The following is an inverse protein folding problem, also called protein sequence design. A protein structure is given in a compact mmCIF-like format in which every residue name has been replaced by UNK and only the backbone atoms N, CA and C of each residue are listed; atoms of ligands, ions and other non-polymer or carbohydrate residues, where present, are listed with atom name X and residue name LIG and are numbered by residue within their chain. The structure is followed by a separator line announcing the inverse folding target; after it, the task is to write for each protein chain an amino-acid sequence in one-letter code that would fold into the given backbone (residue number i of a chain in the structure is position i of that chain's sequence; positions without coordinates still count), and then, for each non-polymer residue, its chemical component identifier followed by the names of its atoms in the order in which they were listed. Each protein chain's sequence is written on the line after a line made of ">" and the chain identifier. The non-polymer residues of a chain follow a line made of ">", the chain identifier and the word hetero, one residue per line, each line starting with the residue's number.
data_IF_522059402635
#
_entry.id   IF_522059402635
#
_cell.length_a   1.000
_cell.length_b   1.000
_cell.length_c   1.000
_cell.angle_alpha   90.00
_cell.angle_beta   90.00
_cell.angle_gamma   90.00
#
_symmetry.space_group_name_H-M   'P 1'
#
loop_
_entity.id
_entity.type
_entity.pdbx_description
1 polymer ?
#
# COMPACT_ATOMS: atom_id res chain seq x y z
N UNK A 1 58.88 -1.09 -24.33
CA UNK A 1 57.83 -2.14 -23.05
C UNK A 1 56.43 -1.89 -23.98
N UNK A 2 55.71 -3.02 -24.78
CA UNK A 2 54.59 -2.67 -25.11
C UNK A 2 53.94 -3.84 -24.15
N UNK A 3 53.09 -3.20 -23.03
CA UNK A 3 52.31 -3.54 -22.03
C UNK A 3 51.20 -4.27 -22.98
N UNK A 4 51.19 -5.26 -23.30
CA UNK A 4 50.12 -5.64 -24.01
C UNK A 4 48.29 -5.11 -23.58
N UNK A 5 47.69 -4.89 -24.43
CA UNK A 5 46.48 -4.38 -24.33
C UNK A 5 45.76 -6.09 -24.45
N UNK A 6 45.25 -6.21 -23.51
CA UNK A 6 44.98 -7.37 -23.19
C UNK A 6 42.79 -7.35 -23.41
N UNK A 7 42.67 -8.08 -24.35
CA UNK A 7 41.22 -7.76 -24.39
C UNK A 7 40.20 -7.46 -22.98
N UNK A 8 40.42 -8.20 -21.52
CA UNK A 8 40.00 -7.94 -20.68
C UNK A 8 40.78 -6.49 -19.74
N UNK A 9 41.21 -5.74 -20.01
CA UNK A 9 41.71 -4.52 -19.37
C UNK A 9 40.82 -3.22 -19.84
N UNK A 10 40.00 -3.57 -21.13
CA UNK A 10 38.91 -2.46 -22.15
C UNK A 10 37.68 -2.03 -21.23
N UNK A 11 37.61 -1.50 -20.57
CA UNK A 11 36.00 -0.95 -20.06
C UNK A 11 35.19 -0.97 -21.12
N UNK A 12 34.27 -2.00 -20.98
CA UNK A 12 33.01 -2.63 -22.12
C UNK A 12 32.23 -1.06 -22.63
N UNK A 13 32.11 -0.42 -21.17
CA UNK A 13 31.53 1.16 -21.85
C UNK A 13 32.84 2.12 -22.03
N UNK A 14 32.32 2.75 -23.16
CA UNK A 14 32.99 4.30 -23.49
C UNK A 14 32.73 5.14 -22.26
N UNK A 15 33.79 6.37 -21.60
CA UNK A 15 33.07 6.80 -20.95
C UNK A 15 31.63 7.90 -21.46
N UNK A 16 32.20 7.62 -22.36
CA UNK A 16 30.20 8.46 -22.75
C UNK A 16 29.28 7.58 -22.05
N UNK A 17 29.04 6.65 -23.05
CA UNK A 17 28.33 5.25 -22.54
C UNK A 17 28.23 4.98 -20.98
N UNK A 18 28.98 5.11 -20.33
CA UNK A 18 29.37 5.42 -18.56
C UNK A 18 28.68 6.86 -18.01
N UNK A 19 28.85 7.56 -18.80
CA UNK A 19 28.16 8.89 -18.09
C UNK A 19 27.29 8.87 -18.43
N UNK A 20 26.58 8.61 -19.34
CA UNK A 20 25.00 8.23 -20.11
C UNK A 20 24.33 7.25 -18.80
N UNK A 21 25.10 6.54 -18.91
CA UNK A 21 24.80 5.07 -17.57
C UNK A 21 24.43 5.88 -16.29
N UNK A 22 25.30 6.36 -15.76
CA UNK A 22 25.31 7.30 -14.53
C UNK A 22 23.77 8.62 -14.68
N UNK A 23 24.19 9.01 -15.46
CA UNK A 23 22.79 9.98 -15.93
C UNK A 23 21.45 9.57 -15.66
N UNK A 24 21.31 7.93 -16.26
CA UNK A 24 19.99 7.57 -16.53
C UNK A 24 19.87 6.78 -14.62
N UNK A 25 20.94 5.88 -14.19
CA UNK A 25 20.59 5.36 -13.12
C UNK A 25 21.00 5.60 -11.64
N UNK A 26 22.28 5.76 -12.26
CA UNK A 26 22.81 6.67 -10.66
C UNK A 26 21.84 7.58 -9.96
N UNK A 27 22.18 7.76 -8.96
CA UNK A 27 21.12 8.66 -7.43
C UNK A 27 21.50 10.16 -8.40
N UNK A 28 20.66 11.14 -8.65
CA UNK A 28 21.15 12.51 -8.47
C UNK A 28 20.51 12.95 -8.19
N UNK A 29 21.00 14.52 -7.03
CA UNK A 29 20.68 15.14 -6.59
C UNK A 29 20.34 16.48 -7.13
N UNK A 30 19.34 17.49 -7.29
CA UNK A 30 19.41 18.73 -7.95
C UNK A 30 18.97 19.99 -6.90
N UNK A 31 19.69 21.09 -6.78
CA UNK A 31 19.07 21.78 -6.07
C UNK A 31 18.06 22.84 -6.98
N UNK A 32 16.64 23.18 -6.24
CA UNK A 32 16.01 23.87 -6.74
C UNK A 32 15.54 24.84 -6.77
N UNK A 33 15.60 26.14 -7.65
CA UNK A 33 15.54 27.24 -7.69
C UNK A 33 13.98 27.72 -7.43
N UNK A 34 13.63 29.31 -7.34
CA UNK A 34 12.11 29.65 -6.85
C UNK A 34 11.25 29.37 -7.75
N UNK A 35 11.33 29.03 -9.19
CA UNK A 35 10.80 28.76 -10.19
C UNK A 35 10.42 27.37 -10.03
N UNK A 36 11.13 26.50 -9.16
CA UNK A 36 10.63 24.99 -9.18
C UNK A 36 9.60 25.13 -7.88
N UNK A 37 9.09 26.08 -7.31
CA UNK A 37 7.95 26.22 -5.87
C UNK A 37 6.94 27.57 -6.99
N UNK A 38 5.55 26.31 -6.10
CA UNK A 38 4.06 27.03 -6.75
C UNK A 38 4.09 28.38 -5.98
N UNK A 39 3.62 29.20 -6.41
CA UNK A 39 3.41 30.66 -5.62
C UNK A 39 2.41 30.27 -4.56
N UNK A 40 2.51 31.66 -4.03
CA UNK A 40 1.57 31.30 -2.44
C UNK A 40 -0.04 31.11 -3.53
N UNK A 41 -0.91 30.41 -2.43
CA UNK A 41 -2.09 29.94 -2.72
C UNK A 41 -2.62 29.60 -3.90
N UNK A 42 -2.01 29.04 -4.46
CA UNK A 42 -2.15 28.40 -6.09
C UNK A 42 -2.63 27.15 -5.77
N UNK A 43 -3.77 26.37 -7.10
CA UNK A 43 -3.99 25.47 -6.89
C UNK A 43 -3.01 24.05 -6.98
N UNK A 44 -2.61 23.15 -6.29
CA UNK A 44 -1.87 21.94 -6.58
C UNK A 44 -2.00 21.01 -7.97
N UNK A 45 -3.07 21.36 -8.43
CA UNK A 45 -3.94 20.38 -9.80
C UNK A 45 -3.80 21.36 -11.33
N UNK A 46 -4.14 22.55 -10.80
CA UNK A 46 -4.02 23.26 -12.34
C UNK A 46 -3.20 24.49 -12.29
N UNK A 47 -2.45 24.40 -11.15
CA UNK A 47 -1.11 25.47 -11.14
C UNK A 47 -1.14 26.64 -11.35
N UNK A 48 -2.65 27.05 -11.20
CA UNK A 48 -2.79 28.61 -11.02
C UNK A 48 -3.77 29.55 -10.00
N UNK A 49 -3.86 30.52 -9.65
CA UNK A 49 -4.39 31.17 -8.36
C UNK A 49 -5.62 30.44 -8.15
N UNK A 50 -5.44 29.41 -6.71
CA UNK A 50 -6.75 28.98 -6.26
C UNK A 50 -8.29 29.70 -6.10
N UNK A 51 -9.00 29.23 -7.14
CA UNK A 51 -10.64 29.88 -7.45
C UNK A 51 -10.99 29.01 -6.20
N UNK A 52 -12.64 29.46 -5.31
CA UNK A 52 -13.01 29.20 -4.26
C UNK A 52 -11.80 28.17 -3.53
N UNK A 53 -10.99 28.32 -2.60
CA UNK A 53 -9.66 27.86 -2.26
C UNK A 53 -10.52 26.72 -1.33
N UNK A 54 -10.06 25.22 -1.28
CA UNK A 54 -10.13 24.57 -0.48
C UNK A 54 -8.45 23.66 -0.19
N UNK A 55 -8.83 23.22 1.29
CA UNK A 55 -7.76 22.61 1.66
C UNK A 55 -7.95 21.23 1.89
N UNK A 56 -6.93 20.34 2.12
CA UNK A 56 -6.74 18.95 2.92
C UNK A 56 -6.38 18.99 4.34
N UNK A 57 -6.86 17.86 5.18
CA UNK A 57 -6.61 18.44 6.49
C UNK A 57 -5.04 18.55 6.74
N UNK A 58 -4.17 18.13 6.01
CA UNK A 58 -2.40 18.61 5.34
C UNK A 58 -2.33 20.01 5.10
N UNK A 59 -2.70 21.02 4.94
CA UNK A 59 -2.78 22.06 4.45
C UNK A 59 -2.24 22.63 2.64
N UNK A 60 -2.76 21.36 2.15
CA UNK A 60 -2.57 21.45 0.57
C UNK A 60 -3.68 22.35 0.05
N UNK A 61 -3.34 23.21 -0.89
CA UNK A 61 -4.59 24.07 -1.58
C UNK A 61 -5.03 23.68 -3.39
N UNK A 62 -5.76 23.28 -3.30
CA UNK A 62 -7.23 23.31 -4.49
C UNK A 62 -7.89 24.68 -4.66
N UNK A 63 -8.39 24.33 -6.21
CA UNK A 63 -9.79 24.74 -6.73
C UNK A 63 -10.73 24.15 -5.72
N UNK A 64 -11.98 24.73 -5.91
CA UNK A 64 -12.65 23.59 -5.03
C UNK A 64 -13.22 22.74 -6.32
N UNK A 65 -13.29 22.84 -7.69
CA UNK A 65 -13.80 22.18 -8.81
C UNK A 65 -12.71 21.10 -9.11
N UNK A 66 -11.62 21.62 -9.31
CA UNK A 66 -10.25 20.50 -9.27
C UNK A 66 -10.05 19.58 -8.26
N UNK A 67 -10.19 19.49 -6.74
CA UNK A 67 -10.64 19.04 -5.90
C UNK A 67 -11.59 17.84 -6.32
N UNK A 68 -12.37 18.66 -6.30
CA UNK A 68 -14.37 17.77 -6.72
C UNK A 68 -13.65 16.69 -7.57
N UNK A 69 -13.31 16.96 -9.04
CA UNK A 69 -13.28 16.35 -10.13
C UNK A 69 -12.19 15.02 -9.94
N UNK A 70 -11.26 15.16 -9.23
CA UNK A 70 -9.88 14.66 -8.92
C UNK A 70 -10.44 13.03 -8.00
N UNK A 71 -10.91 13.58 -6.52
CA UNK A 71 -12.25 12.55 -5.94
C UNK A 71 -12.67 11.64 -6.68
N UNK A 72 -13.75 12.33 -7.83
CA UNK A 72 -14.33 11.67 -8.50
C UNK A 72 -13.33 11.00 -9.22
N UNK A 73 -12.84 11.48 -10.27
CA UNK A 73 -11.65 10.63 -10.93
C UNK A 73 -11.24 9.14 -10.59
N UNK A 74 -10.38 9.60 -8.95
CA UNK A 74 -10.36 8.69 -7.98
C UNK A 74 -10.87 7.27 -7.95
N UNK A 75 -12.45 8.29 -7.21
CA UNK A 75 -13.67 6.88 -7.06
C UNK A 75 -13.68 6.11 -7.97
N UNK A 76 -13.63 6.47 -9.33
CA UNK A 76 -14.43 5.71 -10.41
C UNK A 76 -13.10 4.48 -10.84
N UNK A 77 -11.93 5.27 -10.44
CA UNK A 77 -10.29 4.03 -10.74
C UNK A 77 -10.73 2.73 -9.87
N UNK A 78 -10.74 3.58 -8.42
CA UNK A 78 -11.18 2.20 -7.00
C UNK A 78 -12.44 1.13 -7.54
N UNK A 79 -13.37 1.95 -7.90
CA UNK A 79 -14.38 1.11 -8.17
C UNK A 79 -14.19 0.38 -9.68
N UNK A 80 -13.53 0.72 -10.44
CA UNK A 80 -12.62 -0.03 -11.68
C UNK A 80 -11.99 -1.38 -11.43
N UNK A 81 -10.51 -0.73 -10.76
CA UNK A 81 -10.09 -1.84 -9.71
C UNK A 81 -10.59 -3.12 -8.84
N UNK A 82 -11.40 -2.73 -8.46
CA UNK A 82 -12.40 -3.36 -7.29
C UNK A 82 -13.13 -4.68 -8.16
N UNK A 83 -14.16 -3.71 -8.72
CA UNK A 83 -14.46 -4.99 -9.88
C UNK A 83 -13.82 -5.90 -10.83
N UNK A 84 -12.18 -5.05 -11.40
CA UNK A 84 -11.56 -6.14 -11.85
C UNK A 84 -11.04 -7.34 -11.21
N UNK A 85 -10.86 -6.97 -9.68
CA UNK A 85 -10.53 -7.74 -8.68
C UNK A 85 -11.41 -8.76 -7.78
N UNK A 86 -12.58 -8.40 -7.83
CA UNK A 86 -13.82 -9.38 -7.55
C UNK A 86 -13.92 -10.37 -9.05
N UNK A 87 -13.47 -9.91 -10.16
CA UNK A 87 -14.10 -11.04 -11.46
C UNK A 87 -12.59 -12.24 -10.87
N UNK A 88 -11.35 -11.04 -11.23
CA UNK A 88 -10.17 -12.11 -11.18
C UNK A 88 -10.71 -13.07 -9.81
N UNK A 89 -11.14 -13.05 -8.94
CA UNK A 89 -11.19 -13.81 -7.81
C UNK A 89 -12.40 -14.79 -7.46
N UNK A 90 -13.19 -14.46 -8.64
CA UNK A 90 -14.23 -15.27 -9.12
C UNK A 90 -13.64 -16.31 -9.68
N UNK A 91 -13.04 -16.19 -11.15
CA UNK A 91 -12.40 -16.65 -11.91
C UNK A 91 -11.11 -17.61 -11.50
N UNK A 92 -10.69 -17.34 -10.31
CA UNK A 92 -9.51 -17.91 -9.60
C UNK A 92 -10.46 -19.27 -8.65
N UNK A 93 -11.46 -18.76 -7.60
CA UNK A 93 -12.64 -20.16 -7.40
C UNK A 93 -12.93 -20.96 -8.25
N UNK A 94 -13.49 -20.52 -9.85
CA UNK A 94 -14.58 -21.22 -10.36
C UNK A 94 -12.98 -22.27 -10.88
N UNK A 95 -11.61 -21.62 -11.40
CA UNK A 95 -10.61 -22.70 -11.79
C UNK A 95 -9.87 -23.81 -10.84
N UNK A 96 -9.99 -22.93 -9.53
CA UNK A 96 -9.53 -23.95 -8.33
C UNK A 96 -10.78 -24.95 -8.23
N UNK A 97 -11.85 -24.49 -7.67
CA UNK A 97 -12.97 -25.81 -8.05
C UNK A 97 -13.12 -26.30 -9.25
N UNK A 98 -12.55 -26.33 -10.40
CA UNK A 98 -12.43 -27.20 -11.61
C UNK A 98 -11.62 -28.05 -11.00
N UNK A 99 -9.62 -27.55 -10.94
CA UNK A 99 -9.11 -28.33 -10.64
C UNK A 99 -9.22 -29.38 -9.41
N UNK A 100 -10.09 -28.78 -8.37
CA UNK A 100 -10.97 -30.08 -7.58
C UNK A 100 -11.39 -30.81 -7.75
N UNK A 101 -11.87 -31.03 -8.79
CA UNK A 101 -13.20 -31.62 -9.29
C UNK A 101 -12.55 -32.70 -10.04
N UNK A 102 -11.03 -32.30 -10.61
CA UNK A 102 -10.89 -32.94 -12.03
C UNK A 102 -9.70 -34.04 -10.66
N UNK A 103 -9.08 -33.32 -9.66
CA UNK A 103 -8.78 -34.09 -8.58
C UNK A 103 -9.34 -35.22 -8.09
N UNK A 104 -10.46 -35.18 -8.02
CA UNK A 104 -11.36 -36.01 -7.08
C UNK A 104 -11.97 -36.86 -8.01
N UNK A 105 -12.21 -36.88 -9.01
CA UNK A 105 -12.14 -37.45 -10.67
C UNK A 105 -10.93 -38.43 -10.70
N UNK A 106 -9.98 -38.54 -10.41
CA UNK A 106 -8.34 -38.99 -10.86
C UNK A 106 -8.14 -39.87 -9.68
N UNK A 107 -8.72 -39.66 -8.86
CA UNK A 107 -8.40 -40.26 -7.20
C UNK A 107 -9.62 -41.38 -7.69
N UNK A 108 -10.95 -41.44 -7.21
CA UNK A 108 -11.48 -42.51 -7.88
C UNK A 108 -11.22 -43.26 -8.83
N UNK A 109 -10.63 -42.89 -9.71
CA UNK A 109 -10.33 -43.56 -10.42
C UNK A 109 -8.78 -44.27 -10.40
N UNK A 110 -7.90 -43.65 -9.96
CA UNK A 110 -7.06 -44.58 -9.11
C UNK A 110 -7.48 -45.53 -8.04
N UNK A 111 -8.33 -45.41 -7.19
CA UNK A 111 -8.92 -46.17 -6.39
C UNK A 111 -9.69 -47.27 -7.24
N UNK A 112 -10.37 -46.96 -8.05
CA UNK A 112 -11.15 -48.36 -8.88
C UNK A 112 -10.17 -49.03 -9.40
N UNK A 113 -8.74 -48.66 -10.55
CA UNK A 113 -7.89 -49.48 -10.94
C UNK A 113 -7.31 -50.42 -9.80
N UNK A 114 -7.06 -49.95 -7.92
CA UNK A 114 -6.47 -50.36 -6.84
C UNK A 114 -7.29 -51.43 -6.60
N UNK A 115 -8.41 -51.48 -6.78
CA UNK A 115 -9.59 -52.35 -5.99
C UNK A 115 -9.81 -53.42 -7.61
N UNK A 116 -9.47 -53.07 -8.95
CA UNK A 116 -8.90 -54.38 -9.57
C UNK A 116 -7.95 -54.82 -9.57
N UNK A 117 -7.38 -54.69 -9.03
CA UNK A 117 -5.94 -55.45 -8.47
C UNK A 117 -4.37 -55.13 -9.33
N UNK A 118 -4.86 -54.01 -10.18
CA UNK A 118 -4.21 -53.49 -11.22
C UNK A 118 -3.05 -52.45 -10.36
N UNK A 119 -2.55 -52.58 -9.88
CA UNK A 119 -1.40 -51.89 -8.93
C UNK A 119 -0.43 -51.16 -9.52
N UNK A 120 -0.95 -50.04 -9.65
CA UNK A 120 0.11 -49.06 -10.83
C UNK A 120 1.57 -48.99 -9.95
N UNK A 121 1.78 -49.22 -9.19
CA UNK A 121 3.29 -49.20 -8.30
C UNK A 121 4.14 -50.66 -9.05
N UNK A 122 3.47 -51.10 -9.75
CA UNK A 122 4.29 -52.38 -10.81
C UNK A 122 4.66 -51.24 -11.51
N UNK A 123 4.42 -50.67 -12.42
CA UNK A 123 4.72 -49.86 -13.80
C UNK A 123 5.38 -49.07 -13.60
N UNK A 124 5.65 -47.84 -12.53
CA UNK A 124 7.15 -47.34 -12.85
C UNK A 124 8.39 -47.82 -11.89
N UNK A 125 8.92 -48.29 -11.82
CA UNK A 125 10.45 -48.96 -11.32
C UNK A 125 10.41 -50.14 -11.13
N UNK A 126 10.97 -51.27 -11.93
CA UNK A 126 11.69 -52.27 -11.94
C UNK A 126 13.29 -51.22 -12.00
N UNK A 127 13.95 -50.67 -11.39
CA UNK A 127 15.22 -50.70 -10.96
C UNK A 127 15.39 -49.94 -9.84
N UNK A 128 15.74 -50.71 -8.11
CA UNK A 128 16.64 -50.26 -7.64
C UNK A 128 16.45 -51.29 -6.02
N UNK A 129 16.55 -52.50 -6.22
CA UNK A 129 16.40 -53.37 -4.50
C UNK A 129 17.24 -51.87 -3.59
N UNK A 130 17.10 -51.69 -2.52
CA UNK A 130 17.13 -51.38 -1.34
C UNK A 130 16.55 -51.30 -0.05
N UNK A 131 16.12 -52.04 0.40
CA UNK A 131 15.59 -52.44 1.93
C UNK A 131 15.13 -51.26 2.96
N UNK A 132 14.16 -51.43 3.12
CA UNK A 132 13.52 -50.59 4.34
C UNK A 132 12.93 -51.39 5.02
N UNK A 133 13.16 -51.21 6.32
CA UNK A 133 12.12 -52.21 7.17
C UNK A 133 10.65 -51.78 7.74
N UNK A 134 9.81 -52.60 7.78
CA UNK A 134 8.71 -52.35 8.36
C UNK A 134 9.34 -51.61 10.06
N UNK A 135 8.30 -50.24 9.77
CA UNK A 135 8.88 -49.93 11.45
C UNK A 135 7.12 -50.26 11.81
N UNK A 136 7.27 -50.90 12.86
CA UNK A 136 6.10 -51.61 13.68
C UNK A 136 6.48 -50.67 14.53
N UNK A 137 5.12 -50.29 15.51
CA UNK A 137 5.14 -49.23 17.01
C UNK A 137 5.57 -50.46 18.07
N UNK A 138 6.65 -50.50 18.57
CA UNK A 138 6.95 -50.80 19.82
C UNK A 138 6.52 -50.26 20.94
N UNK A 139 5.60 -51.13 21.74
CA UNK A 139 5.06 -50.73 23.17
C UNK A 139 5.44 -51.81 23.69
N UNK A 140 6.23 -51.16 25.03
CA UNK A 140 6.94 -52.04 26.43
C UNK A 140 5.95 -52.65 26.90
N UNK A 141 6.09 -53.48 28.16
CA UNK A 141 7.33 -54.63 28.31
C UNK A 141 6.56 -55.76 29.12
N UNK A 142 7.23 -56.70 29.60
CA UNK A 142 8.21 -57.83 29.30
C UNK A 142 7.67 -59.09 29.52
N UNK A 143 7.60 -60.07 29.06
CA UNK A 143 7.63 -61.75 29.28
C UNK A 143 8.15 -62.20 31.01
N UNK A 144 7.27 -63.35 31.01
CA UNK A 144 7.79 -63.99 31.20
C UNK A 144 6.53 -65.56 30.66
N UNK A 145 7.20 -66.32 29.51
CA UNK A 145 6.97 -67.86 29.31
C UNK A 145 5.37 -68.77 29.89
N UNK A 146 5.28 -69.36 28.91
CA UNK A 146 4.71 -70.44 29.15
C UNK A 146 3.09 -71.27 28.64
N UNK A 147 2.98 -71.83 27.72
CA UNK A 147 2.63 -72.75 27.10
C UNK A 147 0.66 -72.55 27.02
N UNK A 148 0.74 -72.57 25.61
CA UNK A 148 -1.25 -73.49 25.35
C UNK A 148 -1.82 -73.13 24.19
N UNK A 149 -1.85 -73.72 23.77
CA UNK A 149 -3.14 -73.52 22.50
C UNK A 149 -3.12 -72.87 21.74
N UNK A 150 -3.58 -72.94 20.22
CA UNK A 150 -4.10 -72.63 19.54
C UNK A 150 -5.24 -71.85 19.45
N UNK A 151 -5.47 -70.95 19.85
CA UNK A 151 -7.61 -70.37 19.19
C UNK A 151 -7.04 -69.16 17.75
N UNK A 152 -7.50 -70.01 16.99
CA UNK A 152 -7.54 -69.04 15.20
C UNK A 152 -8.82 -68.60 15.75
N UNK A 153 -8.55 -67.23 15.23
CA UNK A 153 -9.11 -66.21 14.99
C UNK A 153 -10.22 -65.15 15.30
N UNK A 154 -9.81 -64.31 16.13
CA UNK A 154 -10.66 -63.40 16.79
C UNK A 154 -10.70 -62.21 15.82
N UNK A 155 -11.94 -61.84 14.91
CA UNK A 155 -11.60 -60.99 14.00
C UNK A 155 -11.98 -59.40 14.72
N UNK A 156 -10.40 -58.97 14.89
CA UNK A 156 -10.21 -57.72 15.58
C UNK A 156 -11.21 -57.03 14.96
N UNK A 157 -12.63 -56.38 15.53
CA UNK A 157 -13.65 -55.43 14.65
C UNK A 157 -13.16 -54.14 14.28
N UNK A 158 -12.79 -53.86 12.90
CA UNK A 158 -12.32 -52.65 12.38
C UNK A 158 -13.58 -51.79 12.45
N UNK A 159 -13.08 -50.87 13.64
CA UNK A 159 -14.33 -49.80 13.62
C UNK A 159 -13.20 -48.82 12.72
N UNK A 160 -14.44 -48.19 11.51
CA UNK A 160 -14.16 -47.35 10.59
C UNK A 160 -14.71 -45.76 11.63
N UNK A 161 -13.42 -45.49 12.35
CA UNK A 161 -13.63 -43.97 12.84
C UNK A 161 -14.06 -43.28 11.45
N UNK A 162 -15.11 -42.47 11.26
CA UNK A 162 -15.43 -41.23 10.62
C UNK A 162 -14.65 -40.37 10.27
N UNK A 163 -13.97 -39.83 11.39
CA UNK A 163 -13.07 -38.74 11.29
C UNK A 163 -11.51 -38.95 10.44
N UNK A 164 -10.84 -40.66 10.87
CA UNK A 164 -10.10 -40.99 10.42
C UNK A 164 -10.20 -41.41 8.89
N UNK A 165 -11.24 -41.64 8.61
CA UNK A 165 -11.65 -42.02 6.72
C UNK A 165 -11.72 -40.47 6.19
N UNK A 166 -12.27 -39.83 7.15
CA UNK A 166 -12.05 -38.21 6.30
C UNK A 166 -10.48 -37.31 5.89
N UNK A 167 -10.14 -38.15 6.93
CA UNK A 167 -8.34 -37.35 7.23
C UNK A 167 -7.57 -38.33 5.95
N UNK A 168 -8.06 -39.76 5.57
CA UNK A 168 -7.07 -40.36 5.10
C UNK A 168 -7.56 -40.12 3.23
N UNK A 169 -8.91 -39.70 2.79
CA UNK A 169 -9.51 -38.93 1.80
C UNK A 169 -8.85 -37.67 1.80
N UNK A 170 -8.70 -37.04 2.63
CA UNK A 170 -7.83 -35.67 2.36
C UNK A 170 -6.66 -35.71 1.90
N UNK A 171 -5.89 -36.92 2.66
CA UNK A 171 -4.27 -36.85 2.23
C UNK A 171 -4.22 -37.47 0.45
N UNK A 172 -5.52 -38.67 0.49
CA UNK A 172 -5.10 -39.66 -1.05
C UNK A 172 -5.51 -38.14 -1.82
N UNK A 173 -6.71 -37.31 -1.84
CA UNK A 173 -7.05 -36.18 -2.36
C UNK A 173 -5.17 -35.17 -2.33
N UNK A 174 -4.94 -34.84 -1.61
CA UNK A 174 -3.53 -33.91 -1.35
C UNK A 174 -2.68 -34.55 -2.43
N UNK A 175 -2.71 -35.81 -2.48
CA UNK A 175 -1.15 -36.41 -3.02
C UNK A 175 -2.00 -36.94 -4.65
N UNK A 176 -3.15 -36.83 -5.29
CA UNK A 176 -3.29 -36.61 -6.67
C UNK A 176 -3.63 -35.06 -7.31
N UNK A 177 -3.71 -34.38 -6.22
CA UNK A 177 -3.06 -32.78 -6.36
C UNK A 177 -1.70 -32.43 -6.74
N UNK A 178 -1.17 -33.28 -6.08
CA UNK A 178 0.41 -33.23 -5.79
C UNK A 178 1.19 -33.47 -7.51
N UNK A 179 0.42 -35.00 -7.23
CA UNK A 179 0.98 -35.79 -8.94
C UNK A 179 0.63 -35.12 -10.22
N UNK A 180 -0.76 -33.99 -10.16
CA UNK A 180 -1.17 -33.26 -11.42
C UNK A 180 -0.22 -32.02 -11.09
N UNK A 181 0.22 -31.64 -10.43
CA UNK A 181 1.20 -30.44 -10.43
C UNK A 181 2.32 -30.86 -10.52
N UNK A 182 3.44 -32.16 -10.73
CA UNK A 182 4.21 -32.74 -10.71
C UNK A 182 4.34 -32.75 -12.43
N UNK A 183 3.00 -33.73 -12.56
CA UNK A 183 3.04 -33.46 -14.40
C UNK A 183 2.62 -32.14 -15.10
N UNK A 184 2.39 -31.06 -14.16
CA UNK A 184 1.80 -29.95 -15.31
C UNK A 184 3.54 -28.89 -14.81
N UNK A 185 4.12 -29.41 -14.03
CA UNK A 185 5.84 -28.38 -13.80
C UNK A 185 6.91 -29.17 -14.82
N UNK A 186 6.30 -30.51 -14.68
CA UNK A 186 7.90 -31.35 -15.62
C UNK A 186 7.16 -31.56 -17.10
N UNK A 187 5.88 -30.24 -17.52
CA UNK A 187 6.04 -29.93 -18.93
C UNK A 187 6.98 -28.53 -19.37
N UNK A 188 7.87 -28.65 -20.29
CA UNK A 188 9.28 -27.67 -20.34
C UNK A 188 8.23 -26.03 -20.37
N UNK A 189 8.38 -25.73 -19.31
CA UNK A 189 7.77 -23.85 -19.81
C UNK A 189 9.34 -23.15 -20.46
N UNK A 190 9.10 -23.04 -21.39
CA UNK A 190 9.98 -22.12 -22.88
C UNK A 190 10.02 -20.77 -22.17
N UNK A 191 11.41 -20.83 -21.54
CA UNK A 191 12.33 -19.80 -21.63
C UNK A 191 12.29 -18.04 -22.13
N UNK A 192 11.39 -18.02 -22.73
CA UNK A 192 10.79 -17.08 -23.72
C UNK A 192 9.92 -16.17 -23.29
N UNK A 193 10.40 -15.15 -23.02
CA UNK A 193 10.01 -13.95 -22.49
C UNK A 193 9.16 -12.82 -23.38
N UNK A 194 9.27 -13.25 -24.65
CA UNK A 194 8.54 -12.47 -25.79
C UNK A 194 7.47 -13.59 -26.42
N UNK A 195 7.04 -14.40 -25.81
CA UNK A 195 5.78 -15.49 -26.11
C UNK A 195 4.80 -14.14 -25.43
N UNK A 196 3.53 -13.99 -25.74
CA UNK A 196 2.02 -13.16 -25.57
C UNK A 196 1.48 -14.12 -23.77
N UNK A 197 1.82 -15.34 -24.12
CA UNK A 197 1.29 -15.87 -23.13
C UNK A 197 2.28 -15.97 -21.93
N UNK A 198 3.58 -15.75 -22.01
CA UNK A 198 4.53 -15.71 -20.72
C UNK A 198 4.71 -13.99 -20.44
N UNK A 199 4.00 -13.41 -21.38
CA UNK A 199 4.54 -11.74 -20.87
C UNK A 199 4.07 -11.45 -19.00
N UNK A 200 4.57 -10.34 -18.62
CA UNK A 200 4.83 -10.26 -17.04
C UNK A 200 3.47 -9.64 -16.53
N UNK A 201 2.39 -9.40 -17.62
CA UNK A 201 1.04 -9.20 -17.23
C UNK A 201 0.38 -10.03 -17.22
N UNK A 202 0.48 -12.06 -17.36
CA UNK A 202 0.27 -13.05 -17.32
C UNK A 202 0.49 -13.71 -16.45
N UNK A 203 1.43 -13.60 -15.84
CA UNK A 203 2.36 -13.76 -15.03
C UNK A 203 1.93 -14.29 -13.61
N UNK A 204 0.47 -14.61 -13.42
CA UNK A 204 -0.49 -14.80 -12.46
C UNK A 204 -0.02 -16.10 -11.33
N UNK A 205 1.38 -16.58 -11.58
CA UNK A 205 1.65 -18.26 -11.06
C UNK A 205 2.54 -17.53 -10.35
N UNK A 206 3.88 -17.10 -10.91
CA UNK A 206 5.09 -16.68 -10.03
C UNK A 206 4.68 -16.15 -8.46
N UNK A 207 5.34 -17.39 -7.57
CA UNK A 207 4.80 -17.14 -6.12
C UNK A 207 5.70 -15.36 -5.58
N UNK A 208 6.30 -15.17 -6.95
CA UNK A 208 7.54 -13.25 -6.54
C UNK A 208 6.44 -12.15 -6.84
N UNK A 209 5.31 -12.46 -7.64
CA UNK A 209 4.71 -11.59 -7.93
C UNK A 209 3.42 -10.93 -7.16
N UNK A 210 2.90 -11.59 -6.20
CA UNK A 210 1.94 -11.60 -5.14
C UNK A 210 1.47 -10.90 -4.49
N UNK A 211 2.40 -9.36 -5.15
CA UNK A 211 1.99 -8.15 -4.21
C UNK A 211 0.38 -8.21 -4.91
N UNK A 212 -0.49 -8.55 -4.18
CA UNK A 212 -1.35 -7.68 -3.62
C UNK A 212 -1.84 -6.50 -2.89
N UNK A 213 -1.35 -5.61 -4.17
CA UNK A 213 -1.43 -4.23 -3.72
C UNK A 213 -2.97 -4.06 -3.23
N UNK A 214 -3.08 -4.25 -1.52
CA UNK A 214 -4.06 -3.77 -1.00
C UNK A 214 -4.82 -2.31 -2.29
N UNK A 215 -6.19 -2.78 -2.95
CA UNK A 215 -6.47 -2.17 -3.34
C UNK A 215 -6.94 -0.58 -2.55
N UNK A 216 -6.61 0.65 -2.81
CA UNK A 216 -6.41 1.45 -2.36
C UNK A 216 -7.75 2.16 -1.86
N UNK A 217 -8.20 1.79 -1.19
CA UNK A 217 -9.97 2.08 -0.75
C UNK A 217 -10.74 3.30 -0.88
N UNK A 218 -9.47 4.21 -0.66
CA UNK A 218 -9.98 5.75 -0.43
C UNK A 218 -9.26 6.74 -1.40
N UNK A 219 -9.68 7.59 -1.75
CA UNK A 219 -8.69 8.79 -2.59
C UNK A 219 -7.77 9.38 -1.90
N UNK A 220 -7.05 9.47 -2.21
CA UNK A 220 -5.55 9.96 -1.74
C UNK A 220 -5.29 11.52 -2.35
N UNK A 221 -4.55 12.39 -1.55
CA UNK A 221 -4.16 13.74 -2.15
C UNK A 221 -3.11 13.80 -2.75
N UNK A 222 -3.12 14.22 -3.92
CA UNK A 222 -2.29 14.49 -5.15
C UNK A 222 -0.86 15.14 -4.78
N UNK A 223 -0.99 15.62 -3.96
CA UNK A 223 0.25 16.69 -2.97
C UNK A 223 1.07 15.47 -1.50
N UNK A 224 -0.10 14.97 -1.37
CA UNK A 224 0.84 13.80 -0.02
C UNK A 224 2.32 13.35 -0.86
N UNK A 225 3.18 13.52 0.14
CA UNK A 225 4.18 13.35 0.06
C UNK A 225 4.63 11.42 -0.34
N UNK A 226 5.11 10.78 -1.30
CA UNK A 226 5.49 9.24 -1.30
C UNK A 226 5.44 8.60 0.01
N UNK A 227 6.08 9.07 0.79
CA UNK A 227 6.78 8.51 2.34
C UNK A 227 5.38 8.31 3.05
N UNK A 228 4.39 9.49 2.86
CA UNK A 228 3.19 9.52 4.32
C UNK A 228 2.07 9.99 3.00
N UNK A 229 1.28 9.00 2.15
CA UNK A 229 -0.01 9.11 1.53
C UNK A 229 -1.07 9.34 2.52
N UNK A 230 -1.71 10.34 1.85
CA UNK A 230 -2.83 10.69 3.40
C UNK A 230 -4.11 10.23 2.32
N UNK A 231 -4.84 10.25 2.76
CA UNK A 231 -6.61 9.96 2.49
C UNK A 231 -7.39 11.75 2.18
N UNK A 232 -7.86 11.41 1.71
CA UNK A 232 -8.58 12.91 1.52
C UNK A 232 -10.40 13.29 0.44
N UNK A 233 -11.20 13.15 1.33
CA UNK A 233 -12.52 13.19 1.07
C UNK A 233 -13.03 14.66 1.06
N UNK A 234 -14.58 14.59 0.51
CA UNK A 234 -15.51 15.97 0.32
C UNK A 234 -15.52 16.19 1.79
N UNK A 235 -15.61 15.49 2.66
CA UNK A 235 -16.26 16.19 4.37
C UNK A 235 -14.78 16.36 4.51
N UNK A 236 -13.75 16.04 4.76
CA UNK A 236 -12.19 16.37 5.04
C UNK A 236 -11.78 17.99 4.18
N UNK A 237 -12.52 18.05 3.67
CA UNK A 237 -12.03 19.42 2.46
C UNK A 237 -12.75 20.53 3.36
N UNK A 238 -11.49 21.32 3.28
CA UNK A 238 -11.98 23.06 4.59
C UNK A 238 -11.93 24.54 3.12
N UNK A 239 -12.80 24.48 3.57
CA UNK A 239 -12.79 25.89 2.54
C UNK A 239 -12.31 27.31 3.29
N UNK A 240 -11.25 27.48 2.47
CA UNK A 240 -10.59 28.56 2.89
C UNK A 240 -10.60 29.87 2.44
N UNK A 241 -10.39 31.02 3.70
CA UNK A 241 -10.91 32.40 3.38
C UNK A 241 -9.94 33.20 3.64
N UNK A 242 -9.60 33.48 2.30
CA UNK A 242 -8.40 34.71 2.37
C UNK A 242 -8.94 35.81 2.39
N UNK A 243 -8.06 36.64 3.25
CA UNK A 243 -8.56 38.46 3.17
C UNK A 243 -8.21 38.91 1.68
N UNK A 244 -8.57 39.69 1.61
CA UNK A 244 -7.91 40.23 -0.28
C UNK A 244 -7.62 41.78 0.05
N UNK A 245 -6.79 42.15 -0.81
CA UNK A 245 -6.68 44.06 -0.56
C UNK A 245 -6.33 44.03 -1.78
N UNK A 246 -7.07 45.14 -2.53
CA UNK A 246 -6.72 45.72 -3.58
C UNK A 246 -6.01 46.37 -4.30
N UNK A 247 -5.01 46.73 -4.48
CA UNK A 247 -4.11 47.74 -4.91
C UNK A 247 -5.07 48.77 -5.97
N UNK A 248 -5.83 50.22 -5.47
CA UNK A 248 -6.17 51.35 -6.62
C UNK A 248 -5.21 51.79 -8.07
N UNK A 249 -3.82 51.41 -7.94
CA UNK A 249 -3.04 51.80 -9.15
C UNK A 249 -2.42 50.56 -9.68
N UNK A 250 -2.65 49.38 -9.16
CA UNK A 250 -1.55 48.28 -9.87
C UNK A 250 -3.34 47.28 -10.34
N UNK A 251 -4.18 47.08 -9.58
CA UNK A 251 -5.63 46.44 -9.98
C UNK A 251 -5.06 45.20 -9.75
N UNK A 252 -4.01 45.14 -9.33
CA UNK A 252 -3.84 43.70 -8.38
C UNK A 252 -4.25 43.05 -7.23
N UNK A 253 -5.22 42.28 -7.17
CA UNK A 253 -5.62 41.45 -5.88
C UNK A 253 -4.75 41.15 -4.94
N UNK A 254 -4.24 41.71 -4.02
CA UNK A 254 -3.16 40.89 -2.88
C UNK A 254 -3.56 40.20 -1.82
N UNK A 255 -3.44 38.66 -1.03
CA UNK A 255 -3.92 37.98 0.25
C UNK A 255 -2.92 38.55 1.22
N UNK A 256 -4.27 39.47 2.35
CA UNK A 256 -3.17 39.52 3.15
C UNK A 256 -3.51 39.14 4.87
N UNK A 257 -2.78 38.90 5.64
CA UNK A 257 -3.36 38.32 7.13
C UNK A 257 -4.05 39.53 7.31
N UNK A 258 -5.47 38.88 8.26
CA UNK A 258 -6.22 39.75 8.72
C UNK A 258 -5.68 40.81 10.06
N UNK A 259 -4.85 39.86 10.66
CA UNK A 259 -4.10 40.44 12.25
C UNK A 259 -3.22 41.62 11.80
N UNK A 260 -2.09 41.70 10.85
CA UNK A 260 -1.50 42.34 10.62
C UNK A 260 -1.15 43.24 9.79
N UNK A 261 -2.19 43.00 8.61
CA UNK A 261 -2.32 43.66 7.46
C UNK A 261 -1.14 43.30 6.41
N UNK A 262 -0.25 42.26 6.54
CA UNK A 262 0.81 42.53 6.07
C UNK A 262 0.74 41.08 4.88
N UNK A 263 0.97 41.47 3.45
CA UNK A 263 1.28 40.39 2.36
C UNK A 263 1.17 38.92 2.69
N UNK A 264 0.50 38.13 2.45
CA UNK A 264 0.70 36.81 2.86
C UNK A 264 1.92 35.96 1.56
N UNK A 265 2.90 35.53 1.82
CA UNK A 265 3.72 35.39 0.56
C UNK A 265 4.57 33.57 0.88
N UNK A 266 4.80 33.51 0.32
CA UNK A 266 6.22 32.38 0.54
C UNK A 266 6.66 32.22 1.90
N UNK A 267 7.37 33.32 1.75
CA UNK A 267 8.03 33.29 3.27
C UNK A 267 7.32 33.55 4.69
N UNK A 268 5.69 33.98 4.41
CA UNK A 268 5.12 34.48 5.55
C UNK A 268 4.67 33.40 7.04
N UNK A 269 4.69 31.81 6.40
CA UNK A 269 4.62 30.84 7.50
C UNK A 269 3.04 31.05 7.54
N UNK A 270 2.00 31.25 6.92
CA UNK A 270 0.76 30.89 6.58
C UNK A 270 -0.25 29.86 7.08
N UNK A 271 -1.04 30.14 8.01
CA UNK A 271 -1.40 29.20 9.14
C UNK A 271 -3.16 29.02 8.48
N UNK A 272 -3.44 27.86 8.17
CA UNK A 272 -4.70 27.78 7.82
C UNK A 272 -5.83 27.35 9.57
N UNK A 273 -6.84 28.22 10.13
CA UNK A 273 -7.68 27.81 10.98
C UNK A 273 -8.72 27.20 10.70
N UNK A 274 -8.37 25.27 11.41
CA UNK A 274 -9.81 24.55 11.18
C UNK A 274 -10.62 24.52 12.62
N UNK A 275 -12.43 24.13 12.08
CA UNK A 275 -13.22 24.28 10.80
C UNK A 275 -13.42 25.89 9.91
N UNK A 276 -12.74 26.77 10.79
CA UNK A 276 -13.28 28.09 10.06
C UNK A 276 -12.82 28.34 8.77
N UNK A 277 -11.67 28.01 8.53
CA UNK A 277 -11.45 28.57 6.77
C UNK A 277 -10.15 29.35 7.13
N UNK A 278 -10.16 30.58 7.75
CA UNK A 278 -9.43 31.51 8.08
C UNK A 278 -7.78 31.37 7.78
N UNK A 279 -7.10 32.43 7.51
CA UNK A 279 -5.94 32.33 7.01
C UNK A 279 -5.15 33.46 7.77
N UNK A 280 -3.93 33.37 8.81
CA UNK A 280 -3.05 33.80 9.66
C UNK A 280 -1.59 33.78 9.12
N UNK A 281 -0.82 34.70 9.11
CA UNK A 281 0.48 34.70 9.09
C UNK A 281 1.03 34.33 10.42
N UNK A 282 1.98 33.32 10.42
CA UNK A 282 2.75 32.53 11.50
C UNK A 282 3.08 33.24 12.95
N UNK A 283 3.41 34.51 12.33
CA UNK A 283 4.21 35.38 13.47
C UNK A 283 2.55 35.79 14.09
N UNK A 284 1.78 36.11 13.65
CA UNK A 284 0.55 36.90 14.02
C UNK A 284 -0.22 35.20 15.06
N UNK A 285 -0.11 34.49 14.40
CA UNK A 285 -0.63 32.94 15.19
C UNK A 285 0.21 32.78 16.76
N UNK A 286 1.16 33.29 16.59
CA UNK A 286 2.20 32.94 17.80
C UNK A 286 2.26 33.89 18.41
N UNK A 287 1.74 34.91 18.81
CA UNK A 287 1.92 36.19 19.20
C UNK A 287 0.38 36.21 19.80
N UNK A 288 -0.83 36.18 19.01
CA UNK A 288 -2.34 36.24 19.26
C UNK A 288 -3.12 35.02 19.60
N UNK A 289 -2.62 33.84 19.51
CA UNK A 289 -3.50 32.39 18.63
C UNK A 289 -2.96 31.58 20.15
N UNK A 290 -1.80 31.43 20.20
CA UNK A 290 -0.98 30.78 21.42
C UNK A 290 -1.62 30.74 22.72
N UNK A 291 -1.83 29.86 23.03
CA UNK A 291 -2.01 30.09 24.53
C UNK A 291 -0.64 30.21 25.85
N UNK A 292 -1.25 31.14 26.21
CA UNK A 292 0.07 31.68 27.30
C UNK A 292 0.39 31.41 28.23
N UNK A 293 -0.44 30.22 29.28
CA UNK A 293 -0.84 29.55 30.19
C UNK A 293 -0.92 30.68 31.56
N UNK A 294 -0.84 31.58 31.78
CA UNK A 294 -0.94 32.33 32.23
C UNK A 294 -2.56 33.27 32.63
N UNK A 295 -3.39 32.88 33.48
CA UNK A 295 -4.86 33.92 33.24
C UNK A 295 -4.58 35.40 33.45
N UNK A 296 -5.17 36.06 32.23
CA UNK A 296 -5.31 37.40 32.31
C UNK A 296 -6.31 37.73 33.65
N UNK A 297 -5.89 38.40 34.65
CA UNK A 297 -6.97 39.05 35.70
C UNK A 297 -7.74 39.95 35.06
N UNK A 298 -7.56 40.81 33.66
CA UNK A 298 -8.38 40.94 33.37
C UNK A 298 -9.82 40.94 32.47
N UNK A 299 -9.38 39.53 32.00
CA UNK A 299 -10.25 38.84 31.42
C UNK A 299 -10.70 37.32 31.85
N UNK A 300 -11.75 36.98 32.67
CA UNK A 300 -11.29 36.52 33.73
C UNK A 300 -12.37 35.14 32.99
N UNK A 301 -13.17 35.41 31.98
CA UNK A 301 -14.12 34.58 31.24
C UNK A 301 -13.44 33.70 30.30
N UNK A 302 -12.26 34.06 30.11
CA UNK A 302 -11.72 33.85 28.94
C UNK A 302 -10.17 32.62 29.03
N UNK A 303 -10.73 31.35 28.91
CA UNK A 303 -9.79 30.29 29.04
C UNK A 303 -8.66 29.76 28.31
N UNK A 304 -7.18 30.58 29.49
CA UNK A 304 -5.99 30.71 29.06
C UNK A 304 -5.19 29.51 28.41
N UNK A 305 -5.68 28.75 27.90
CA UNK A 305 -5.55 26.98 27.11
C UNK A 305 -6.70 26.76 25.97
N UNK A 306 -7.56 27.69 25.79
CA UNK A 306 -7.93 27.41 24.51
C UNK A 306 -7.99 28.81 23.59
N UNK A 307 -7.22 27.37 22.46
CA UNK A 307 -7.04 28.50 21.44
C UNK A 307 -8.14 29.01 20.17
N UNK A 308 -8.16 29.93 20.30
CA UNK A 308 -9.36 30.31 19.05
C UNK A 308 -8.84 31.09 18.18
N UNK A 309 -9.53 31.01 16.83
CA UNK A 309 -9.65 31.84 15.75
C UNK A 309 -9.72 33.34 15.88
N UNK A 310 -8.99 34.37 15.59
CA UNK A 310 -7.85 35.88 15.30
C UNK A 310 -9.93 36.59 14.70
N UNK A 311 -10.43 35.53 14.07
CA UNK A 311 -11.09 36.39 12.90
C UNK A 311 -12.46 36.49 13.22
N UNK A 312 -13.07 35.13 13.65
CA UNK A 312 -14.02 34.29 13.88
C UNK A 312 -14.47 33.80 15.48
N UNK A 313 -13.61 34.48 16.44
CA UNK A 313 -13.32 33.70 17.60
C UNK A 313 -13.84 32.10 17.55
N UNK A 314 -13.87 31.57 16.75
CA UNK A 314 -14.01 29.86 16.63
C UNK A 314 -12.90 29.29 17.60
N UNK A 315 -13.67 28.51 18.49
CA UNK A 315 -12.55 27.49 19.29
C UNK A 315 -11.77 26.82 18.53
N UNK A 316 -10.25 26.54 18.06
CA UNK A 316 -9.50 25.65 17.71
C UNK A 316 -8.76 24.71 18.40
N UNK A 317 -9.47 24.42 19.64
CA UNK A 317 -8.53 23.66 20.25
C UNK A 317 -9.67 22.27 20.40
N UNK A 318 -8.85 20.62 19.85
CA UNK A 318 -9.89 19.83 20.62
C UNK A 318 -10.35 19.35 22.06
N UNK A 319 -11.74 19.42 22.04
CA UNK A 319 -12.33 19.45 23.18
C UNK A 319 -12.46 17.96 23.61
N UNK A 320 -11.63 17.36 24.87
CA UNK A 320 -11.63 16.28 24.77
C UNK A 320 -13.27 16.29 25.07
N UNK A 321 -14.11 15.59 24.18
CA UNK A 321 -15.78 15.21 24.35
C UNK A 321 -15.19 13.55 25.17
N UNK A 322 -15.64 13.10 26.08
CA UNK A 322 -15.83 11.72 26.60
C UNK A 322 -14.99 10.48 25.43
N UNK A 323 -13.74 10.30 25.70
CA UNK A 323 -13.73 8.97 24.92
C UNK A 323 -14.33 7.89 26.06
N UNK A 324 -15.54 7.48 25.75
CA UNK A 324 -16.82 6.30 25.56
C UNK A 324 -16.86 5.47 24.35
N UNK A 325 -15.92 4.51 24.31
CA UNK A 325 -16.20 3.42 23.56
C UNK A 325 -16.74 3.91 22.29
N UNK A 326 -15.87 4.01 20.82
CA UNK A 326 -16.50 3.43 19.69
C UNK A 326 -15.10 2.77 19.09
N UNK A 327 -14.13 2.24 19.54
CA UNK A 327 -13.31 1.37 19.46
C UNK A 327 -14.13 0.24 18.18
N UNK A 328 -14.69 0.56 16.61
CA UNK A 328 -15.47 -0.34 15.81
C UNK A 328 -16.38 0.37 15.25
N UNK A 329 -16.31 1.43 15.11
CA UNK A 329 -16.78 2.19 13.69
C UNK A 329 -15.76 2.86 12.97
N UNK A 330 -15.05 2.54 11.53
CA UNK A 330 -14.56 3.23 10.76
C UNK A 330 -15.54 4.06 10.31
N UNK A 331 -15.18 5.20 10.68
CA UNK A 331 -16.59 6.37 11.50
C UNK A 331 -15.66 7.80 10.61
N UNK A 332 -15.74 7.81 9.21
CA UNK A 332 -15.92 9.15 8.39
C UNK A 332 -14.75 10.24 9.30
N UNK A 333 -13.66 10.60 8.54
CA UNK A 333 -12.72 10.98 8.98
C UNK A 333 -13.22 12.50 9.06
N UNK A 334 -13.87 13.27 10.19
CA UNK A 334 -14.26 14.42 10.67
C UNK A 334 -12.89 15.54 11.23
N UNK A 335 -12.97 16.71 10.40
CA UNK A 335 -12.22 18.08 10.40
C UNK A 335 -11.55 18.28 12.01
N UNK A 336 -10.92 17.98 12.69
CA UNK A 336 -10.25 18.27 13.67
C UNK A 336 -9.83 19.55 14.17
N UNK A 337 -10.75 20.15 14.92
CA UNK A 337 -10.67 21.59 15.31
C UNK A 337 -8.55 22.28 14.92
N UNK A 338 -8.13 23.39 14.74
CA UNK A 338 -6.68 23.10 15.20
C UNK A 338 -6.02 24.32 14.26
N UNK A 339 -4.69 24.67 13.90
CA UNK A 339 -3.96 25.25 13.57
C UNK A 339 -3.16 24.05 11.95
N UNK A 340 -2.76 24.23 10.88
CA UNK A 340 -2.25 23.90 10.02
C UNK A 340 -1.65 24.92 9.22
N UNK A 341 -0.63 24.16 8.63
CA UNK A 341 0.66 25.29 7.95
C UNK A 341 0.07 25.04 6.78
N UNK A 342 -0.01 26.44 5.89
CA UNK A 342 -0.63 25.66 4.49
C UNK A 342 1.18 25.53 3.81
N UNK A 343 0.78 24.21 3.41
CA UNK A 343 2.09 23.77 2.37
C UNK A 343 2.48 24.42 1.22
N UNK A 344 3.76 24.76 0.81
CA UNK A 344 3.87 25.67 -0.40
C UNK A 344 4.65 25.37 -1.17
N UNK A 345 4.53 23.75 -1.39
CA UNK A 345 5.99 23.23 -2.13
C UNK A 345 5.46 23.12 -3.56
N UNK A 346 6.41 22.90 -4.21
CA UNK A 346 6.01 22.36 -6.08
C UNK A 346 5.20 21.19 -6.52
N UNK A 347 5.23 21.22 -7.79
CA UNK A 347 4.86 19.87 -8.13
C UNK A 347 5.98 18.97 -7.87
N UNK A 348 5.72 17.48 -7.09
CA UNK A 348 6.05 16.23 -6.26
C UNK A 348 7.46 16.22 -6.07
N UNK A 349 8.60 16.69 -6.92
CA UNK A 349 9.53 16.86 -6.64
C UNK A 349 10.11 17.36 -5.53
N UNK A 350 9.31 18.84 -4.91
CA UNK A 350 9.81 19.43 -3.85
C UNK A 350 9.16 19.51 -2.89
N UNK A 351 8.50 18.19 -2.44
CA UNK A 351 7.67 17.72 -1.44
C UNK A 351 9.04 17.73 -0.34
N UNK A 352 8.79 18.67 1.25
CA UNK A 352 8.98 18.73 2.26
C UNK A 352 9.78 20.16 2.81
N UNK A 353 9.41 20.81 1.75
CA UNK A 353 10.48 22.34 2.20
C UNK A 353 11.71 22.56 1.29
N UNK A 354 12.08 20.74 0.71
CA UNK A 354 13.87 20.58 0.63
C UNK A 354 14.14 21.41 -0.50
N UNK A 355 15.02 22.08 -0.44
CA UNK A 355 15.29 22.43 -1.58
C UNK A 355 16.68 21.76 -2.86
N UNK A 356 16.50 20.43 -2.25
CA UNK A 356 17.16 19.43 -3.50
C UNK A 356 15.96 18.05 -4.03
N UNK A 357 15.95 17.88 -4.65
CA UNK A 357 14.82 16.82 -5.67
C UNK A 357 16.28 15.83 -5.37
N UNK A 358 15.82 14.86 -4.43
CA UNK A 358 16.96 13.42 -4.83
C UNK A 358 16.03 12.41 -5.82
N UNK A 359 16.75 11.75 -6.79
CA UNK A 359 15.86 11.05 -7.63
C UNK A 359 16.91 9.61 -7.11
N UNK A 360 16.11 8.88 -6.29
CA UNK A 360 16.85 7.35 -5.95
C UNK A 360 17.36 6.91 -6.61
N UNK A 361 18.59 6.16 -7.42
CA UNK A 361 18.57 5.47 -8.59
C UNK A 361 19.94 4.01 -8.01
N UNK A 362 20.08 2.74 -8.75
CA UNK A 362 21.06 2.21 -8.34
C UNK A 362 21.69 2.24 -9.25
N UNK A 363 23.19 2.43 -8.68
CA UNK A 363 24.64 2.67 -9.33
C UNK A 363 24.49 1.77 -10.40
N UNK A 364 24.91 1.97 -11.61
CA UNK A 364 25.61 0.79 -12.44
C UNK A 364 27.12 0.55 -12.19
N UNK A 365 27.21 -0.29 -11.46
CA UNK A 365 28.92 -0.87 -11.18
C UNK A 365 29.33 -1.41 -12.23
N UNK A 366 30.46 -1.06 -12.89
CA UNK A 366 30.83 -1.84 -14.29
C UNK A 366 32.20 -2.05 -13.51
#
# INVERSE_FOLDING_TARGET
>A
MAHSKRNTSRAVFTSHERALAKSAWSSNSARLSRDSFLPFAYCRLCLENAIDPVSCLHGDLYCRECALSNILAQKKEIKRLEKALQQEEREQLEAKARQDAEAQELAIREFELTQAGLDVKAAKGSARAQSIQEHTPTVHSPTPEANGAEKRGEKRKFSLDPDEVERIAEEERAKARRAIEDEKSSKPTLPSFWTPSVTPSSNGKNTLHDIKKKTKSQPICPASPEDQPHPYSLHTLITVHFTEETDEKTKTTTRICPACQRALSNSSKAMLAKPCGHVVCGSCVNTFMKPQGHRDPHAPQVDPEVVQCYVCEAVLTEKEGKKKEKEGKEGKERIRPGLVEIRREGTGFSAGGQTQALRNGVSFQC
#
